data_IF_640769912527
#
_entry.id   IF_640769912527
#
_cell.length_a   1.000
_cell.length_b   1.000
_cell.length_c   1.000
_cell.angle_alpha   90.00
_cell.angle_beta   90.00
_cell.angle_gamma   90.00
#
_symmetry.space_group_name_H-M   'P 1'
#
loop_
_entity.id
_entity.type
_entity.pdbx_description
1 polymer ?
#
# COMPACT_ATOMS: atom_id res chain seq x y z
N UNK A 1 3.91 0.47 20.78
CA UNK A 1 3.73 1.53 19.76
C UNK A 1 3.23 0.26 18.95
N UNK A 2 1.87 0.29 18.00
CA UNK A 2 1.68 -0.51 17.35
C UNK A 2 1.22 0.42 15.97
N UNK A 3 1.51 0.03 14.59
CA UNK A 3 1.41 0.58 13.42
C UNK A 3 0.48 -0.38 12.33
N UNK A 4 -0.72 -0.35 11.41
CA UNK A 4 -0.77 -0.90 11.01
C UNK A 4 0.04 -0.66 9.35
N UNK A 5 -0.32 -1.58 8.66
CA UNK A 5 -0.16 -0.86 7.12
C UNK A 5 -0.93 -1.95 6.16
N UNK A 6 -1.97 -1.67 5.35
CA UNK A 6 -2.17 -2.14 4.40
C UNK A 6 -2.17 -2.14 3.02
N UNK A 7 -1.30 -2.91 2.52
CA UNK A 7 -1.56 -2.84 0.96
C UNK A 7 -2.31 -3.40 0.17
N UNK A 8 -3.24 -2.36 -0.75
CA UNK A 8 -4.04 -2.91 -1.93
C UNK A 8 -3.65 -3.55 -2.63
N UNK A 9 -4.90 -4.60 -3.08
CA UNK A 9 -4.55 -5.17 -4.38
C UNK A 9 -5.90 -6.06 -4.53
N UNK A 10 -5.75 -6.53 -5.03
CA UNK A 10 -6.74 -7.70 -5.70
C UNK A 10 -6.53 -9.13 -5.55
N UNK A 11 -7.38 -10.15 -4.80
CA UNK A 11 -7.03 -11.48 -4.46
C UNK A 11 -6.89 -12.14 -5.35
N UNK A 12 -6.27 -13.24 -5.94
CA UNK A 12 -6.43 -14.16 -7.17
C UNK A 12 -5.07 -14.29 -7.79
N UNK A 13 -4.25 -15.94 -8.25
CA UNK A 13 -3.37 -15.57 -9.16
C UNK A 13 -3.31 -14.60 -10.36
N UNK A 14 -4.21 -14.45 -10.94
CA UNK A 14 -4.49 -13.28 -12.36
C UNK A 14 -3.97 -12.02 -11.69
N UNK A 15 -3.78 -11.79 -10.85
CA UNK A 15 -3.65 -10.59 -10.50
C UNK A 15 -1.76 -10.43 -9.65
N UNK A 16 -1.27 -10.75 -9.26
CA UNK A 16 -0.35 -11.13 -8.64
C UNK A 16 0.64 -10.16 -8.94
N UNK A 17 0.66 -10.15 -10.07
CA UNK A 17 1.85 -9.36 -10.92
C UNK A 17 1.58 -8.32 -11.31
N UNK A 18 0.12 -7.70 -11.34
CA UNK A 18 -0.21 -6.52 -12.19
C UNK A 18 0.09 -5.18 -10.86
N UNK A 19 0.25 -3.99 -11.86
CA UNK A 19 0.42 -2.99 -11.71
C UNK A 19 -0.46 -2.28 -10.05
N UNK A 20 -1.88 -2.79 -10.21
CA UNK A 20 -2.99 -2.63 -9.47
C UNK A 20 -2.33 -2.97 -7.68
N UNK A 21 -1.88 -4.34 -8.06
CA UNK A 21 -1.30 -4.92 -6.83
C UNK A 21 0.40 -4.80 -6.14
N UNK A 22 0.75 -3.22 -6.52
CA UNK A 22 1.83 -2.75 -5.96
C UNK A 22 1.89 -2.85 -4.48
N UNK A 23 0.71 -2.72 -3.68
CA UNK A 23 0.51 -2.50 -2.39
C UNK A 23 1.22 -3.96 -1.35
N UNK A 24 0.73 -5.07 -2.42
CA UNK A 24 0.71 -6.46 -2.21
C UNK A 24 2.14 -6.79 -2.35
N UNK A 25 2.52 -6.59 -3.35
CA UNK A 25 4.30 -6.63 -3.23
C UNK A 25 5.27 -6.02 -2.79
N UNK A 26 4.47 -4.23 -2.04
CA UNK A 26 5.53 -3.70 -0.98
C UNK A 26 5.31 -4.21 0.08
N UNK A 27 4.30 -5.08 0.82
CA UNK A 27 4.34 -5.48 1.93
C UNK A 27 5.15 -7.30 2.13
N UNK A 28 4.98 -7.46 0.67
CA UNK A 28 6.02 -8.73 0.18
C UNK A 28 7.24 -8.29 0.94
N UNK A 29 7.95 -7.54 0.35
CA UNK A 29 9.00 -7.28 0.02
C UNK A 29 9.13 -6.15 1.95
N UNK A 30 8.45 -5.78 2.62
CA UNK A 30 8.80 -5.25 3.81
C UNK A 30 8.90 -6.79 4.56
N UNK A 31 7.62 -7.87 4.77
CA UNK A 31 7.66 -8.99 5.47
C UNK A 31 8.96 -9.65 5.15
N UNK A 32 9.47 -10.05 4.09
CA UNK A 32 10.31 -10.01 3.32
C UNK A 32 12.19 -9.67 3.99
N UNK A 33 12.03 -8.76 4.32
CA UNK A 33 13.29 -7.87 5.50
C UNK A 33 13.08 -7.76 6.69
N UNK A 34 11.93 -8.29 7.73
CA UNK A 34 11.34 -8.59 8.57
C UNK A 34 11.20 -9.83 8.83
N UNK A 35 11.82 -10.89 8.23
CA UNK A 35 11.72 -12.45 8.59
C UNK A 35 10.23 -12.48 8.90
N UNK A 36 9.24 -11.95 8.54
CA UNK A 36 7.90 -12.47 8.79
C UNK A 36 7.07 -13.19 7.59
N UNK A 37 6.04 -14.15 8.48
CA UNK A 37 5.55 -14.70 7.15
C UNK A 37 3.88 -14.42 6.89
N UNK A 38 3.24 -13.97 5.69
CA UNK A 38 1.93 -13.76 5.88
C UNK A 38 0.93 -15.47 6.11
N UNK A 39 -0.10 -14.84 6.84
CA UNK A 39 -1.02 -16.04 6.84
C UNK A 39 -2.19 -15.65 6.72
N UNK A 40 -3.53 -17.03 6.25
CA UNK A 40 -4.66 -16.23 5.77
C UNK A 40 -5.06 -15.55 7.25
N UNK A 41 -6.15 -14.97 7.31
CA UNK A 41 -7.10 -14.27 8.81
C UNK A 41 -8.39 -13.47 8.14
N UNK A 42 -9.11 -13.27 8.92
CA UNK A 42 -10.23 -12.60 8.74
C UNK A 42 -10.10 -11.24 7.54
N UNK A 43 -10.64 -11.33 6.17
CA UNK A 43 -10.72 -10.31 5.34
C UNK A 43 -9.04 -9.40 4.89
N UNK A 44 -8.50 -10.85 5.25
CA UNK A 44 -6.92 -10.73 4.28
C UNK A 44 -5.85 -11.56 4.85
N UNK A 45 -4.56 -11.51 4.47
CA UNK A 45 -3.53 -12.21 4.77
C UNK A 45 -2.96 -11.10 5.81
N UNK A 46 -2.60 -11.60 6.56
CA UNK A 46 -1.81 -10.71 7.75
C UNK A 46 -0.57 -11.44 8.29
N UNK A 47 0.91 -10.70 8.40
CA UNK A 47 1.59 -10.60 8.82
C UNK A 47 1.97 -9.93 10.17
N UNK A 48 2.46 -10.47 11.27
CA UNK A 48 2.80 -9.04 12.10
C UNK A 48 4.33 -9.64 12.57
N UNK A 49 4.90 -8.33 12.69
CA UNK A 49 6.43 -8.24 12.91
C UNK A 49 6.81 -6.78 13.66
N UNK A 50 8.11 -6.78 14.19
CA UNK A 50 8.71 -6.00 14.90
C UNK A 50 9.63 -4.98 14.43
N UNK A 51 9.84 -4.03 14.03
CA UNK A 51 10.88 -2.67 13.87
C UNK A 51 11.40 -2.20 14.73
N UNK A 52 11.93 -2.01 15.01
CA UNK A 52 13.14 -1.03 16.63
C UNK A 52 12.31 -0.86 17.22
N UNK A 53 11.75 -1.59 18.45
CA UNK A 53 10.65 -1.55 19.15
C UNK A 53 9.22 -1.33 18.62
N UNK A 54 9.19 -1.29 17.60
CA UNK A 54 7.67 -1.32 16.89
C UNK A 54 6.74 -2.16 16.47
N UNK A 55 5.98 -2.77 16.84
CA UNK A 55 4.82 -3.54 16.68
C UNK A 55 4.72 -3.31 15.37
N UNK A 56 4.58 -4.06 14.09
CA UNK A 56 4.23 -4.14 12.38
C UNK A 56 2.92 -4.78 12.27
N UNK A 57 1.55 -4.52 12.06
CA UNK A 57 0.79 -5.50 11.45
C UNK A 57 0.28 -5.02 10.01
N UNK A 58 0.78 -6.48 9.20
CA UNK A 58 0.80 -6.28 7.95
C UNK A 58 -0.15 -6.91 7.12
N UNK A 59 -1.47 -6.28 6.33
CA UNK A 59 -2.90 -6.71 5.87
C UNK A 59 -2.49 -6.51 4.57
N UNK A 60 -2.60 -7.76 3.78
CA UNK A 60 -3.04 -7.66 2.34
C UNK A 60 -4.81 -7.97 2.04
N UNK A 61 -5.97 -7.48 1.93
CA UNK A 61 -6.95 -7.86 1.83
C UNK A 61 -7.20 -8.79 1.21
N UNK A 62 -7.83 -9.55 1.27
CA UNK A 62 -8.81 -10.78 0.13
C UNK A 62 -10.14 -10.46 -0.55
N UNK A 63 -10.00 -8.81 0.14
CA UNK A 63 -11.39 -8.03 -0.96
C UNK A 63 -10.94 -8.34 -2.45
N UNK A 64 -12.46 -7.66 -2.74
CA UNK A 64 -11.91 -7.25 -4.14
C UNK A 64 -11.32 -5.64 -3.99
N UNK A 65 -10.53 -4.81 -4.78
CA UNK A 65 -9.98 -3.37 -4.19
C UNK A 65 -11.20 -2.85 -3.44
N UNK A 66 -12.25 -2.66 -4.76
CA UNK A 66 -13.49 -1.65 -4.38
C UNK A 66 -13.80 -1.73 -3.32
N UNK A 67 -13.71 -3.09 -2.50
CA UNK A 67 -14.09 -3.28 -0.90
C UNK A 67 -13.09 -3.50 -0.63
N UNK A 68 -11.94 -2.43 -0.23
CA UNK A 68 -11.20 -2.87 0.74
C UNK A 68 -11.37 -1.92 1.57
N UNK A 69 -12.31 -1.07 1.82
CA UNK A 69 -12.35 -0.38 3.00
C UNK A 69 -13.22 -1.07 4.43
N UNK A 70 -13.53 -2.41 4.34
CA UNK A 70 -13.86 -3.08 4.73
C UNK A 70 -12.87 -3.85 5.44
N UNK A 71 -11.86 -4.14 5.14
CA UNK A 71 -10.89 -4.54 5.80
C UNK A 71 -9.82 -4.04 6.50
N UNK A 72 -9.74 -2.43 5.93
CA UNK A 72 -8.87 -1.66 6.81
C UNK A 72 -9.98 -1.30 8.11
N UNK A 73 -10.96 -0.87 7.72
CA UNK A 73 -11.95 -1.10 9.28
C UNK A 73 -11.32 -1.49 10.04
N UNK A 74 -11.98 -3.67 9.56
CA UNK A 74 -11.96 -4.43 10.45
C UNK A 74 -10.04 -4.17 11.40
N UNK A 75 -9.49 -4.46 10.72
CA UNK A 75 -8.36 -4.27 10.98
C UNK A 75 -7.74 -3.19 12.14
N UNK A 76 -8.15 -1.62 11.55
CA UNK A 76 -7.55 -0.58 12.82
C UNK A 76 -8.55 -0.74 14.10
N UNK A 77 -9.84 -1.36 14.08
CA UNK A 77 -10.95 -1.80 15.26
C UNK A 77 -10.11 -3.19 16.21
N UNK A 78 -9.60 -4.22 15.40
CA UNK A 78 -9.53 -5.60 16.08
C UNK A 78 -7.98 -5.18 16.57
N UNK A 79 -7.14 -4.04 15.98
CA UNK A 79 -5.35 -3.79 16.30
C UNK A 79 -5.60 -2.64 17.22
N UNK A 80 -6.82 -2.24 17.61
CA UNK A 80 -6.75 -0.63 17.99
C UNK A 80 -5.97 0.17 17.70
N UNK A 81 -5.62 0.32 16.68
CA UNK A 81 -4.40 1.35 16.11
C UNK A 81 -5.07 2.43 15.38
N UNK A 82 -5.04 3.40 15.82
CA UNK A 82 -5.52 4.88 15.64
C UNK A 82 -4.80 5.24 13.91
N UNK A 83 -6.05 6.12 13.48
CA UNK A 83 -5.68 6.64 11.93
C UNK A 83 -4.34 6.81 11.76
N UNK A 84 -3.83 8.02 12.74
CA UNK A 84 -2.29 8.19 12.59
C UNK A 84 -1.17 7.07 12.10
N UNK A 85 -1.60 6.30 13.10
CA UNK A 85 -0.66 5.32 12.86
C UNK A 85 -1.12 3.80 11.74
N UNK A 86 -1.99 4.62 10.94
CA UNK A 86 -2.31 3.33 9.96
C UNK A 86 -1.63 4.30 8.69
N UNK A 87 -1.28 3.21 7.76
CA UNK A 87 -1.04 3.77 6.64
C UNK A 87 -1.43 2.92 5.55
N UNK A 88 -1.95 3.09 4.46
CA UNK A 88 -2.40 2.54 3.13
C UNK A 88 -1.41 2.59 2.10
N UNK A 89 -0.88 1.63 1.18
CA UNK A 89 -0.72 1.33 -0.04
C UNK A 89 -0.79 1.14 -1.11
N UNK A 90 -0.64 2.44 -2.41
CA UNK A 90 -1.07 2.05 -2.83
C UNK A 90 -0.90 2.04 -4.71
N UNK A 91 -1.23 1.69 -5.78
CA UNK A 91 -0.41 2.14 -6.71
C UNK A 91 -1.34 3.79 -7.23
N UNK A 92 -1.07 4.87 -7.71
CA UNK A 92 -1.10 5.94 -8.84
C UNK A 92 -1.07 5.88 -10.02
N UNK A 93 -1.86 6.38 -10.94
CA UNK A 93 -1.24 6.47 -12.34
C UNK A 93 -0.97 7.88 -12.45
N UNK A 94 -0.69 8.65 -11.70
CA UNK A 94 -0.75 9.91 -11.83
C UNK A 94 0.96 10.77 -11.70
N UNK A 95 1.90 9.59 -11.27
CA UNK A 95 2.76 9.65 -10.85
C UNK A 95 3.84 8.39 -11.72
N UNK A 96 5.00 9.47 -11.86
CA UNK A 96 6.32 8.11 -13.14
C UNK A 96 6.35 6.85 -12.53
N UNK A 97 6.40 5.74 -12.77
CA UNK A 97 6.90 4.47 -12.31
C UNK A 97 7.55 4.70 -11.45
N UNK A 98 7.44 3.79 -10.10
CA UNK A 98 8.80 3.96 -9.23
C UNK A 98 8.55 5.19 -8.22
N UNK A 99 7.97 6.14 -8.69
CA UNK A 99 7.90 7.41 -7.72
C UNK A 99 7.10 7.20 -6.41
N UNK A 100 7.47 7.88 -5.76
CA UNK A 100 6.76 7.34 -3.98
C UNK A 100 6.56 9.19 -3.52
N UNK A 101 4.78 8.95 -3.00
CA UNK A 101 4.39 9.82 -2.50
C UNK A 101 3.59 9.50 -0.89
N UNK A 102 3.88 10.37 -0.15
CA UNK A 102 3.32 10.16 1.03
C UNK A 102 2.80 11.08 1.47
N UNK A 103 1.91 11.03 1.71
CA UNK A 103 0.25 12.20 2.57
C UNK A 103 -0.19 12.11 3.65
N UNK A 104 -0.24 12.63 4.25
CA UNK A 104 -1.29 12.48 5.55
C UNK A 104 -3.00 12.76 5.26
N UNK A 105 -3.16 13.26 4.32
CA UNK A 105 -4.62 13.25 3.53
C UNK A 105 -4.81 13.53 1.90
N UNK A 106 -6.20 12.98 1.93
CA UNK A 106 -5.89 13.99 0.10
C UNK A 106 -7.03 13.30 -0.65
N UNK A 107 -7.32 13.35 -1.72
CA UNK A 107 -8.56 12.88 -3.09
C UNK A 107 -8.34 11.65 -3.29
N UNK A 108 -9.05 10.39 -3.39
CA UNK A 108 -9.12 9.10 -3.89
C UNK A 108 -8.25 9.13 -5.50
N UNK A 109 -8.26 10.06 -6.36
CA UNK A 109 -7.55 10.22 -7.72
C UNK A 109 -8.34 9.47 -8.16
N UNK A 110 -9.46 8.81 -8.03
CA UNK A 110 -10.37 7.40 -8.77
C UNK A 110 -9.94 6.14 -8.70
N UNK A 111 -9.06 6.29 -7.61
CA UNK A 111 -8.27 4.63 -7.26
C UNK A 111 -9.55 4.43 -6.28
N UNK A 112 -10.48 3.10 -6.80
CA UNK A 112 -11.66 2.56 -6.45
C UNK A 112 -10.98 2.03 -4.58
N UNK A 113 -10.11 1.57 -4.48
CA UNK A 113 -9.72 0.98 -3.22
C UNK A 113 -9.77 1.97 -2.28
N UNK A 114 -8.96 3.57 -2.71
CA UNK A 114 -9.19 4.62 -2.07
C UNK A 114 -10.20 5.28 -1.73
N UNK A 115 -11.37 5.42 -2.62
CA UNK A 115 -12.46 5.71 -2.87
C UNK A 115 -13.45 4.77 -1.52
N UNK A 116 -13.72 3.43 -1.88
CA UNK A 116 -13.95 3.03 -0.62
C UNK A 116 -13.25 2.94 0.89
N UNK A 117 -12.36 3.05 1.07
CA UNK A 117 -11.66 3.18 2.06
C UNK A 117 -12.51 4.63 2.77
N UNK A 118 -12.59 6.11 2.13
CA UNK A 118 -12.94 7.14 1.99
C UNK A 118 -14.34 7.07 2.51
N UNK A 119 -15.21 6.18 1.95
CA UNK A 119 -16.63 5.82 2.19
C UNK A 119 -16.98 5.37 3.38
N UNK A 120 -15.61 4.08 3.13
CA UNK A 120 -16.22 3.22 5.09
C UNK A 120 -15.86 4.12 6.66
N UNK A 121 -14.68 5.00 6.37
CA UNK A 121 -13.82 5.29 7.25
C UNK A 121 -15.04 7.04 7.16
N UNK A 122 -15.10 7.68 6.70
CA UNK A 122 -16.31 8.66 6.68
C UNK A 122 -15.08 9.63 6.32
N UNK A 123 -13.95 9.89 6.13
CA UNK A 123 -12.46 10.87 5.63
C UNK A 123 -11.63 10.43 5.16
N UNK A 124 -10.99 10.88 4.53
CA UNK A 124 -10.05 11.24 3.71
C UNK A 124 -8.24 11.77 4.30
N UNK A 125 -8.81 11.92 5.40
CA UNK A 125 -7.35 12.18 6.63
C UNK A 125 -6.96 10.80 7.28
N UNK A 126 -6.00 10.33 6.72
CA UNK A 126 -5.22 8.93 7.04
C UNK A 126 -3.59 9.20 6.41
N UNK A 127 -2.81 8.37 6.69
CA UNK A 127 -1.31 8.14 5.92
C UNK A 127 -1.56 7.62 5.11
N UNK A 128 -0.94 7.75 3.49
CA UNK A 128 -1.31 6.53 2.71
C UNK A 128 0.12 7.23 1.41
N UNK A 129 0.58 5.88 1.06
CA UNK A 129 2.24 5.77 0.11
C UNK A 129 1.26 5.78 -1.12
N UNK A 130 1.35 6.47 -2.25
CA UNK A 130 1.08 6.14 -3.55
C UNK A 130 2.52 5.94 -4.18
N UNK A 131 2.54 4.48 -4.69
CA UNK A 131 3.61 3.91 -5.68
C UNK A 131 3.54 3.94 -7.30
N UNK A 132 4.05 5.16 -7.86
CA UNK A 132 4.01 5.89 -8.88
C UNK A 132 3.65 4.51 -10.31
N UNK A 133 3.23 4.12 -10.96
CA UNK A 133 3.02 2.95 -11.97
C UNK A 133 2.40 3.62 -13.36
N UNK A 134 2.63 5.21 -13.24
CA UNK A 134 2.66 5.43 -14.52
C UNK A 134 1.46 6.15 -15.54
N UNK A 135 1.05 6.68 -16.80
CA UNK A 135 0.03 6.72 -17.00
C UNK A 135 0.42 5.91 -18.59
N UNK A 136 0.93 5.44 -19.17
CA UNK A 136 1.03 5.10 -20.44
C UNK A 136 0.19 4.25 -20.85
N UNK A 137 -1.08 4.72 -21.58
CA UNK A 137 -2.25 4.00 -22.23
C UNK A 137 -2.99 5.08 -22.31
N UNK A 138 -4.05 4.65 -23.76
CA UNK A 138 -4.64 5.46 -24.45
C UNK A 138 -6.07 5.98 -23.67
N UNK A 139 -7.01 6.96 -24.05
CA UNK A 139 -8.17 6.69 -24.05
C UNK A 139 -9.46 5.61 -22.88
N UNK A 140 -9.60 5.64 -22.38
CA UNK A 140 -10.75 4.39 -21.98
C UNK A 140 -9.64 3.21 -21.25
N UNK A 141 -8.65 3.34 -21.54
CA UNK A 141 -7.31 1.94 -21.41
C UNK A 141 -7.01 1.98 -19.80
N UNK A 142 -7.18 2.72 -19.05
CA UNK A 142 -6.73 2.40 -17.41
C UNK A 142 -7.00 1.93 -16.85
N UNK A 143 -7.86 0.68 -16.69
CA UNK A 143 -8.34 -0.44 -16.39
C UNK A 143 -7.45 -1.39 -16.36
N UNK A 144 -7.31 -1.53 -18.42
CA UNK A 144 -5.84 -2.67 -18.30
C UNK A 144 -4.53 -2.44 -18.26
N UNK A 145 -4.12 -1.10 -18.07
CA UNK A 145 -2.86 -0.79 -17.62
C UNK A 145 -2.76 -0.73 -16.11
N UNK A 146 -3.42 -0.56 -15.14
CA UNK A 146 -3.41 -1.12 -13.76
C UNK A 146 -3.62 -2.37 -13.92
N UNK A 147 -4.48 -3.16 -14.17
CA UNK A 147 -4.44 -4.94 -14.20
C UNK A 147 -3.93 -5.19 -15.01
N UNK A 148 -2.82 -5.05 -15.92
CA UNK A 148 -1.66 -5.32 -16.64
C UNK A 148 -0.42 -5.41 -15.85
N UNK A 149 0.20 -6.39 -15.98
CA UNK A 149 1.99 -7.05 -15.73
C UNK A 149 2.59 -5.15 -16.23
N UNK A 150 3.96 -5.35 -15.25
CA UNK A 150 4.59 -3.81 -15.31
C UNK A 150 5.06 -4.66 -16.34
N UNK A 151 5.91 -3.89 -17.64
CA UNK A 151 6.63 -4.02 -18.15
C UNK A 151 7.86 -4.44 -18.19
N UNK A 152 8.77 -5.02 -19.04
CA UNK A 152 10.26 -5.69 -18.87
C UNK A 152 11.22 -4.36 -17.92
N UNK A 153 11.24 -3.51 -18.78
CA UNK A 153 11.81 -2.42 -17.82
C UNK A 153 11.17 -2.05 -16.55
N UNK A 154 9.94 -1.93 -16.62
CA UNK A 154 9.89 -1.71 -14.60
C UNK A 154 10.00 -3.30 -13.81
N UNK A 155 9.74 -4.02 -14.35
CA UNK A 155 10.03 -5.29 -13.82
C UNK A 155 11.43 -5.57 -13.41
N UNK A 156 12.55 -4.84 -14.47
CA UNK A 156 13.87 -4.82 -14.05
C UNK A 156 14.25 -3.83 -12.64
N UNK A 157 13.73 -2.80 -12.30
CA UNK A 157 13.45 -1.66 -11.72
C UNK A 157 12.62 -2.20 -10.45
N UNK A 158 12.27 -2.74 -10.71
CA UNK A 158 10.91 -3.08 -9.31
C UNK A 158 11.45 -3.25 -8.15
N UNK A 159 12.53 -4.28 -8.31
CA UNK A 159 13.52 -4.81 -6.77
C UNK A 159 13.95 -3.57 -5.87
N UNK A 160 14.84 -2.66 -6.61
CA UNK A 160 15.27 -1.16 -6.06
C UNK A 160 14.45 -0.10 -5.75
N UNK A 161 13.24 -0.28 -6.34
CA UNK A 161 11.96 0.08 -6.19
C UNK A 161 11.14 -0.14 -4.74
N UNK A 162 10.72 -1.55 -4.63
CA UNK A 162 10.95 -2.22 -3.15
C UNK A 162 11.34 -1.80 -2.39
N UNK A 163 12.83 -1.92 -2.06
CA UNK A 163 13.85 -1.52 -1.19
C UNK A 163 13.49 -0.06 -0.51
N UNK A 164 13.29 0.70 -1.56
CA UNK A 164 13.19 2.14 -1.54
C UNK A 164 11.97 2.09 -0.43
N UNK A 165 10.55 1.23 -0.86
CA UNK A 165 9.56 1.04 -0.28
C UNK A 165 8.97 1.10 0.89
N UNK A 166 9.95 -0.50 0.70
CA UNK A 166 10.51 -0.80 2.65
C UNK A 166 11.52 0.48 3.86
N UNK A 167 12.32 0.65 2.99
CA UNK A 167 12.83 1.86 3.75
C UNK A 167 12.11 2.62 4.63
N UNK A 168 10.87 3.73 3.40
CA UNK A 168 9.78 4.39 3.66
C UNK A 168 8.64 3.94 4.96
N UNK A 169 8.51 2.60 4.66
CA UNK A 169 7.39 1.93 5.72
C UNK A 169 8.35 2.24 6.88
N UNK A 170 9.22 1.60 7.20
CA UNK A 170 10.40 1.35 8.48
C UNK A 170 10.43 2.59 9.05
N UNK A 171 10.66 3.34 8.53
CA UNK A 171 10.64 5.33 8.57
C UNK A 171 9.21 5.59 9.34
N UNK A 172 7.83 5.24 8.52
CA UNK A 172 7.03 5.83 8.93
C UNK A 172 7.00 5.42 10.43
N UNK A 173 7.24 4.36 10.50
CA UNK A 173 6.75 3.30 11.73
C UNK A 173 7.74 3.95 13.31
N UNK A 174 9.53 4.05 13.19
CA UNK A 174 10.10 4.22 13.70
C UNK A 174 10.18 5.89 13.80
N UNK A 175 10.47 6.80 12.60
CA UNK A 175 10.58 8.33 12.45
C UNK A 175 9.61 9.13 12.32
N UNK A 176 8.45 8.48 12.21
CA UNK A 176 7.17 9.10 11.84
C UNK A 176 6.61 9.67 10.58
N UNK A 177 5.62 10.27 10.40
CA UNK A 177 4.95 10.59 9.06
C UNK A 177 6.06 11.64 8.31
N UNK A 178 6.10 12.93 9.20
CA UNK A 178 6.09 14.23 8.75
C UNK A 178 7.76 13.85 8.44
N UNK A 179 9.09 12.92 9.10
CA UNK A 179 10.39 12.75 8.77
C UNK A 179 10.20 11.88 7.25
N UNK A 180 9.50 10.93 7.52
CA UNK A 180 9.29 9.67 6.00
C UNK A 180 8.77 10.97 4.89
N UNK A 181 8.02 11.75 4.93
CA UNK A 181 7.11 12.15 4.03
C UNK A 181 8.98 13.57 3.29
N UNK A 182 9.45 13.99 4.37
CA UNK A 182 10.57 14.93 4.30
C UNK A 182 11.53 14.11 3.52
N UNK A 183 12.27 13.15 3.84
CA UNK A 183 13.01 11.75 3.42
C UNK A 183 12.73 11.14 1.94
N UNK A 184 11.52 10.95 1.91
CA UNK A 184 11.30 10.13 1.04
C UNK A 184 10.30 10.21 -0.18
N UNK A 185 9.66 11.80 -0.29
CA UNK A 185 8.79 12.12 -0.92
C UNK A 185 9.38 12.61 -2.58
N UNK A 186 8.73 12.36 -3.59
CA UNK A 186 9.32 12.63 -4.86
C UNK A 186 10.95 11.84 -5.12
N UNK A 187 11.50 10.83 -4.29
CA UNK A 187 12.38 10.05 -4.51
C UNK A 187 11.93 8.32 -5.74
#
# INVERSE_FOLDING_TARGET
MKFLLVGLGNPGAEYVRTRHNIGFLALDALAGALEASFSPDRLGDVARCKHKGRQLVLVKPSTFMNLSGKAVRYWMDVEKVPMDRMMVITDDINLPFGTLRVRAKGNDGGHNGLKDIQSVLGTSAYPRLRFGVGADFGPGRQVDHVLGPFSDQEESALGERLERTTALMQSFAFAGLQRTMNAFNNT
#
